data_IF_679464879519
#
_entry.id   IF_679464879519
#
_cell.length_a   1.000
_cell.length_b   1.000
_cell.length_c   1.000
_cell.angle_alpha   90.00
_cell.angle_beta   90.00
_cell.angle_gamma   90.00
#
_symmetry.space_group_name_H-M   'P 1'
#
loop_
_entity.id
_entity.type
_entity.pdbx_description
1 polymer ?
#
# COMPACT_ATOMS: atom_id res chain seq x y z
N UNK A 1 -8.98 -28.98 -26.67
CA UNK A 1 -8.80 -30.06 -25.20
C UNK A 1 -8.87 -29.24 -23.72
N UNK A 2 -10.16 -29.19 -23.27
CA UNK A 2 -10.65 -28.20 -22.21
C UNK A 2 -9.93 -28.81 -20.92
N UNK A 3 -9.09 -27.76 -20.00
CA UNK A 3 -8.77 -28.23 -18.96
C UNK A 3 -10.25 -28.23 -17.68
N UNK A 4 -10.35 -29.10 -16.61
CA UNK A 4 -11.11 -29.13 -15.94
C UNK A 4 -11.09 -27.76 -14.57
N UNK A 5 -12.19 -27.35 -14.36
CA UNK A 5 -12.27 -26.49 -13.58
C UNK A 5 -12.43 -27.19 -12.17
N UNK A 6 -11.02 -27.19 -11.57
CA UNK A 6 -11.17 -27.35 -10.06
C UNK A 6 -12.11 -26.23 -9.23
N UNK A 7 -13.36 -26.60 -9.11
CA UNK A 7 -14.31 -26.01 -8.14
C UNK A 7 -13.82 -26.07 -6.60
N UNK A 8 -12.81 -25.73 -6.23
CA UNK A 8 -12.23 -25.63 -4.82
C UNK A 8 -12.87 -24.98 -3.96
N UNK A 9 -13.82 -25.90 -3.13
CA UNK A 9 -14.63 -25.56 -2.35
C UNK A 9 -14.29 -24.84 -1.17
N UNK A 10 -14.50 -23.36 -0.81
CA UNK A 10 -13.55 -22.53 -0.13
C UNK A 10 -13.73 -22.88 1.20
N UNK A 11 -12.34 -23.16 1.92
CA UNK A 11 -11.85 -24.00 3.19
C UNK A 11 -12.89 -23.23 3.98
N UNK A 12 -13.06 -23.40 5.66
CA UNK A 12 -13.20 -22.81 6.66
C UNK A 12 -12.71 -21.69 7.28
N UNK A 13 -11.31 -21.59 7.43
CA UNK A 13 -10.43 -20.63 7.20
C UNK A 13 -10.45 -19.62 5.98
N UNK A 14 -10.98 -20.06 4.76
CA UNK A 14 -11.76 -18.80 3.78
C UNK A 14 -12.93 -18.39 3.90
N UNK A 15 -13.81 -18.66 4.49
CA UNK A 15 -15.13 -18.49 5.29
C UNK A 15 -14.80 -17.26 6.80
N UNK A 16 -13.89 -17.54 7.36
CA UNK A 16 -13.81 -16.90 8.92
C UNK A 16 -13.27 -15.57 7.73
N UNK A 17 -11.72 -15.58 7.09
CA UNK A 17 -11.46 -14.14 6.68
C UNK A 17 -12.33 -13.38 6.16
N UNK A 18 -13.46 -14.04 5.29
CA UNK A 18 -14.21 -12.98 4.24
C UNK A 18 -15.23 -12.42 5.00
N UNK A 19 -15.08 -12.39 6.86
CA UNK A 19 -15.86 -11.57 7.73
C UNK A 19 -15.56 -10.51 8.06
N UNK A 20 -15.95 -9.40 7.47
CA UNK A 20 -14.99 -8.12 7.90
C UNK A 20 -14.66 -7.86 9.48
N UNK A 21 -15.68 -7.96 10.36
CA UNK A 21 -15.77 -7.66 11.60
C UNK A 21 -14.30 -8.73 12.52
N UNK A 22 -14.34 -9.81 11.53
CA UNK A 22 -13.16 -10.71 12.17
C UNK A 22 -11.72 -10.39 12.12
N UNK A 23 -11.35 -9.89 10.47
CA UNK A 23 -10.52 -9.43 9.75
C UNK A 23 -10.06 -7.75 10.91
N UNK A 24 -11.01 -7.09 11.06
CA UNK A 24 -10.47 -6.01 11.92
C UNK A 24 -10.27 -6.01 13.06
N UNK A 25 -10.44 -7.41 13.68
CA UNK A 25 -10.05 -7.46 15.03
C UNK A 25 -8.48 -8.25 14.92
N UNK A 26 -8.41 -9.04 13.79
CA UNK A 26 -7.27 -9.52 13.31
C UNK A 26 -6.12 -8.40 13.05
N UNK A 27 -6.71 -6.98 12.13
CA UNK A 27 -5.49 -6.06 12.06
C UNK A 27 -5.40 -4.72 13.40
N UNK A 28 -6.30 -5.31 14.30
CA UNK A 28 -6.27 -4.16 15.58
C UNK A 28 -5.32 -5.08 16.43
N UNK A 29 -4.97 -5.97 16.25
CA UNK A 29 -3.78 -6.82 17.17
C UNK A 29 -2.72 -6.82 16.18
N UNK A 30 -2.46 -6.29 15.39
CA UNK A 30 -1.13 -6.20 14.32
C UNK A 30 -0.30 -4.69 14.93
N UNK A 31 0.84 -4.92 15.00
CA UNK A 31 2.20 -3.93 15.14
C UNK A 31 1.77 -2.80 14.41
N UNK A 32 2.03 -1.62 14.24
CA UNK A 32 1.58 -0.22 13.79
C UNK A 32 2.73 -0.73 12.10
N UNK A 33 4.00 -1.25 12.26
CA UNK A 33 4.72 -1.16 11.14
C UNK A 33 4.23 -2.40 10.53
N UNK A 34 3.17 -3.48 10.75
CA UNK A 34 2.85 -4.46 10.24
C UNK A 34 1.54 -4.54 9.38
N UNK A 35 0.62 -3.17 9.98
CA UNK A 35 -0.31 -2.57 9.38
C UNK A 35 -0.38 -2.33 8.08
N UNK A 36 0.59 -1.77 7.12
CA UNK A 36 0.88 -1.43 5.62
C UNK A 36 1.07 -2.98 4.89
N UNK A 37 1.74 -3.97 5.50
CA UNK A 37 1.44 -5.03 4.73
C UNK A 37 0.01 -6.05 4.68
N UNK A 38 -0.58 -6.02 5.76
CA UNK A 38 -2.53 -6.50 5.81
C UNK A 38 -2.92 -5.50 5.15
N UNK A 39 -2.92 -3.97 4.27
CA UNK A 39 -3.87 -3.68 3.56
C UNK A 39 -3.17 -4.35 1.96
N UNK A 40 -2.05 -4.92 1.60
CA UNK A 40 -1.82 -5.75 0.72
C UNK A 40 -1.60 -7.03 0.25
N UNK A 41 -3.11 -7.63 1.50
CA UNK A 41 -2.66 -9.05 1.49
C UNK A 41 -3.87 -9.45 0.29
N UNK A 42 -4.90 -9.18 0.51
CA UNK A 42 -6.08 -8.97 -0.52
C UNK A 42 -7.59 -8.14 -0.53
N UNK A 43 -8.03 -7.85 -1.55
CA UNK A 43 -9.08 -7.06 -1.94
C UNK A 43 -10.08 -6.58 -0.83
N UNK A 44 -10.24 -7.84 -0.05
CA UNK A 44 -11.29 -7.74 1.42
C UNK A 44 -10.02 -7.21 2.30
N UNK A 45 -9.24 -7.45 2.88
CA UNK A 45 -8.28 -6.95 3.67
C UNK A 45 -7.70 -5.44 3.52
N UNK A 46 -7.10 -5.28 2.28
CA UNK A 46 -6.89 -3.97 2.10
C UNK A 46 -7.99 -2.95 2.31
N UNK A 47 -9.09 -2.79 1.94
CA UNK A 47 -10.08 -1.80 2.04
C UNK A 47 -9.85 -1.77 4.02
N UNK A 48 -10.06 -2.48 4.84
CA UNK A 48 -10.24 -2.75 6.72
C UNK A 48 -9.11 -1.87 6.93
N UNK A 49 -7.97 -2.73 6.35
CA UNK A 49 -6.16 -2.19 6.81
C UNK A 49 -5.82 -0.89 6.73
N UNK A 50 -6.54 -0.32 5.42
CA UNK A 50 -6.31 0.83 4.94
C UNK A 50 -7.15 1.78 5.60
N UNK A 51 -8.26 1.67 6.19
CA UNK A 51 -9.24 2.58 6.69
C UNK A 51 -8.96 2.72 8.26
N UNK A 52 -8.06 1.14 8.70
CA UNK A 52 -7.75 1.30 10.08
C UNK A 52 -6.30 2.40 9.79
N UNK A 53 -5.53 1.95 9.25
CA UNK A 53 -4.08 3.03 9.19
C UNK A 53 -4.33 4.49 8.61
N UNK A 54 -5.18 4.80 8.43
CA UNK A 54 -5.49 6.13 8.20
C UNK A 54 -6.25 6.61 9.50
N UNK A 55 -6.89 6.21 10.06
CA UNK A 55 -7.77 6.41 11.22
C UNK A 55 -6.29 6.52 12.31
N UNK A 56 -5.60 6.06 12.53
CA UNK A 56 -4.47 5.40 13.59
C UNK A 56 -2.81 5.74 12.91
N UNK A 57 -2.48 6.27 12.04
CA UNK A 57 -1.20 6.60 11.79
C UNK A 57 -1.07 7.64 12.03
N UNK A 58 -0.21 8.09 13.08
CA UNK A 58 0.52 9.22 13.58
C UNK A 58 1.38 9.92 12.48
N UNK A 59 1.68 9.41 11.28
CA UNK A 59 2.55 10.05 10.42
C UNK A 59 2.08 9.47 8.78
N UNK A 60 2.32 10.06 7.85
CA UNK A 60 2.46 9.84 6.74
C UNK A 60 2.74 8.45 6.09
N UNK A 61 4.08 8.29 6.49
CA UNK A 61 4.90 7.03 6.02
C UNK A 61 4.28 5.81 6.02
N UNK A 62 3.85 5.42 6.60
CA UNK A 62 3.32 3.98 6.86
C UNK A 62 2.11 3.67 5.35
N UNK A 63 1.52 5.07 5.34
CA UNK A 63 0.23 5.22 3.98
C UNK A 63 1.25 4.69 2.75
N UNK A 64 2.40 5.89 2.69
CA UNK A 64 3.13 6.01 1.27
C UNK A 64 3.85 4.08 1.16
N UNK A 65 3.98 3.41 2.18
CA UNK A 65 4.47 1.78 1.65
C UNK A 65 2.98 1.14 1.42
N UNK A 66 1.74 1.54 1.25
CA UNK A 66 0.83 0.59 0.47
C UNK A 66 0.41 1.16 -0.87
N UNK A 67 1.00 2.51 -1.55
CA UNK A 67 1.63 2.64 -2.64
C UNK A 67 2.13 2.28 -3.59
N UNK A 68 3.14 1.79 -3.10
CA UNK A 68 4.91 1.34 -3.60
C UNK A 68 4.57 0.01 -3.53
N UNK A 69 4.11 -1.20 -4.77
CA UNK A 69 4.82 -2.08 -4.39
C UNK A 69 6.46 -1.90 -5.14
N UNK A 70 7.05 -2.14 -3.91
CA UNK A 70 8.67 -2.34 -4.38
C UNK A 70 8.69 -3.48 -5.69
N UNK A 71 8.33 -3.39 -6.95
CA UNK A 71 8.57 -3.79 -7.87
C UNK A 71 10.28 -4.22 -8.21
N UNK A 72 11.30 -4.71 -7.41
CA UNK A 72 12.17 -5.14 -7.98
C UNK A 72 12.39 -5.71 -9.24
N UNK A 73 12.20 -3.91 -10.32
CA UNK A 73 12.66 -4.89 -11.69
C UNK A 73 13.98 -4.41 -11.81
N UNK A 74 14.45 -5.55 -12.29
CA UNK A 74 16.16 -5.45 -12.85
C UNK A 74 16.61 -4.74 -13.72
N UNK A 75 15.68 -4.18 -14.72
CA UNK A 75 15.68 -3.13 -15.71
C UNK A 75 15.44 -1.29 -15.23
N UNK A 76 16.32 -1.39 -15.58
CA UNK A 76 16.57 0.20 -15.83
C UNK A 76 15.59 0.89 -16.02
N UNK A 77 14.87 1.89 -15.10
CA UNK A 77 14.19 2.93 -15.52
C UNK A 77 13.91 3.88 -14.12
N UNK A 78 14.68 4.95 -14.29
CA UNK A 78 14.46 6.27 -12.96
C UNK A 78 13.39 6.35 -12.31
N UNK A 79 13.54 5.72 -10.55
CA UNK A 79 13.09 5.52 -9.90
C UNK A 79 13.15 6.65 -9.24
N UNK A 80 12.17 7.84 -9.21
CA UNK A 80 12.74 8.96 -8.35
C UNK A 80 12.01 8.17 -6.81
N UNK A 81 13.29 8.21 -5.72
CA UNK A 81 13.03 7.53 -4.66
C UNK A 81 12.14 8.45 -3.64
N UNK A 82 10.87 7.72 -3.47
CA UNK A 82 9.99 8.50 -2.70
C UNK A 82 11.17 9.50 -1.46
N UNK A 83 12.40 9.39 -0.97
CA UNK A 83 12.71 9.86 -0.44
C UNK A 83 13.30 11.44 -1.57
N UNK A 84 13.41 11.60 -2.61
CA UNK A 84 14.09 12.54 -3.49
C UNK A 84 12.04 13.61 -3.49
N UNK A 85 11.47 12.83 -3.92
CA UNK A 85 10.24 13.53 -3.63
C UNK A 85 9.86 14.71 -2.77
N UNK A 86 9.89 13.56 -1.04
CA UNK A 86 9.73 14.64 0.00
C UNK A 86 10.58 15.03 0.32
N UNK A 87 11.94 15.29 -0.07
CA UNK A 87 13.01 16.02 -0.73
C UNK A 87 12.89 17.49 -1.42
N UNK A 88 12.02 17.55 -2.68
CA UNK A 88 11.28 18.11 -3.46
C UNK A 88 10.06 18.97 -3.08
N UNK A 89 9.46 18.01 -1.99
CA UNK A 89 8.25 19.07 -1.51
C UNK A 89 8.60 19.84 -0.27
N UNK A 90 9.65 19.24 0.57
CA UNK A 90 10.26 20.09 1.80
C UNK A 90 11.08 21.31 1.09
N UNK A 91 11.78 21.25 -0.12
CA UNK A 91 12.56 23.07 -1.05
C UNK A 91 11.60 23.57 -1.08
N UNK A 92 11.92 24.78 -0.35
CA UNK A 92 10.65 26.01 -0.77
C UNK A 92 11.48 26.04 -2.25
N UNK A 93 10.43 26.62 -3.31
CA UNK A 93 10.77 26.83 -4.81
C UNK A 93 11.75 28.41 -4.73
N UNK A 94 12.88 27.42 -4.93
CA UNK A 94 13.42 28.44 -5.01
C UNK A 94 13.62 29.43 -6.52
N UNK A 95 13.27 30.49 -6.53
CA UNK A 95 12.60 31.80 -7.05
C UNK A 95 14.29 31.87 -7.98
N UNK A 96 13.76 32.00 -9.41
CA UNK A 96 14.22 32.19 -10.68
C UNK A 96 14.59 31.13 -11.78
N UNK A 97 13.44 31.18 -13.00
CA UNK A 97 13.95 31.09 -13.88
C UNK A 97 13.31 31.84 -14.67
N UNK A 98 12.72 33.29 -14.52
CA UNK A 98 12.70 34.34 -15.15
C UNK A 98 13.89 34.93 -15.94
N UNK A 99 14.57 33.99 -16.85
CA UNK A 99 15.44 34.52 -18.10
C UNK A 99 15.70 33.00 -18.84
N UNK A 100 15.13 33.32 -19.95
CA UNK A 100 15.35 33.17 -21.22
C UNK A 100 14.27 32.24 -22.42
N UNK A 101 13.78 33.07 -23.21
CA UNK A 101 13.59 33.47 -24.43
C UNK A 101 12.68 34.46 -24.63
N UNK A 102 13.52 35.70 -24.85
CA UNK A 102 12.97 36.87 -25.92
C UNK A 102 13.27 36.10 -27.15
#
# INVERSE_FOLDING_TARGET
MSTPATCERPSASQKVLSLPELVLLTIKDLAPRDLHSAALVCHTWSGIALDYLWETALSLAPLFNTLAPMRYSEEESNWVNLRQLLDILRSPPSSLDISRRS
#
